data_IF_420372861080
#
_entry.id   IF_420372861080
#
_cell.length_a   1.000
_cell.length_b   1.000
_cell.length_c   1.000
_cell.angle_alpha   90.00
_cell.angle_beta   90.00
_cell.angle_gamma   90.00
#
_symmetry.space_group_name_H-M   'P 1'
#
loop_
_entity.id
_entity.type
_entity.pdbx_description
1 polymer ?
#
# COMPACT_ATOMS: atom_id res chain seq x y z
N UNK A 1 17.54 13.32 -3.25
CA UNK A 1 17.17 12.22 -2.52
C UNK A 1 17.34 11.22 -4.03
N UNK A 2 18.08 10.03 -4.04
CA UNK A 2 18.23 9.52 -5.57
C UNK A 2 16.18 8.50 -5.47
N UNK A 3 15.59 8.07 -6.64
CA UNK A 3 14.73 7.82 -7.15
C UNK A 3 14.86 6.75 -6.53
N UNK A 4 15.69 5.87 -6.38
CA UNK A 4 15.93 4.23 -5.83
C UNK A 4 15.92 4.49 -4.37
N UNK A 5 16.31 5.20 -3.59
CA UNK A 5 15.74 5.93 -1.98
C UNK A 5 14.19 5.75 -2.30
N UNK A 6 13.54 6.74 -2.68
CA UNK A 6 12.48 6.72 -2.73
C UNK A 6 11.51 5.75 -3.02
N UNK A 7 11.70 4.66 -3.88
CA UNK A 7 11.00 3.57 -4.31
C UNK A 7 11.25 2.28 -3.15
N UNK A 8 12.49 2.35 -2.63
CA UNK A 8 12.77 1.39 -1.07
C UNK A 8 12.22 2.19 0.30
N UNK A 9 11.82 3.24 -0.22
CA UNK A 9 10.82 3.88 1.39
C UNK A 9 8.86 3.01 1.07
N UNK A 10 8.87 3.90 -0.67
CA UNK A 10 7.54 2.68 -0.47
C UNK A 10 7.16 1.62 -0.57
N UNK A 11 8.37 0.68 -0.96
CA UNK A 11 8.79 -0.69 -0.82
C UNK A 11 8.65 -1.40 0.69
N UNK A 12 9.33 -0.68 1.51
CA UNK A 12 9.30 -0.30 3.43
C UNK A 12 7.97 -0.20 3.73
N UNK A 13 6.99 0.58 3.46
CA UNK A 13 5.90 1.67 4.10
C UNK A 13 4.89 0.14 3.55
N UNK A 14 4.57 -0.36 2.04
CA UNK A 14 4.02 -1.04 1.35
C UNK A 14 4.54 -2.88 2.47
N UNK A 15 5.72 -3.01 2.41
CA UNK A 15 6.07 -4.59 3.63
C UNK A 15 5.44 -4.57 4.80
N UNK A 16 5.90 -3.35 5.18
CA UNK A 16 5.56 -3.44 6.97
C UNK A 16 3.60 -2.85 6.65
N UNK A 17 3.36 -2.20 5.97
CA UNK A 17 1.64 -2.31 6.22
C UNK A 17 0.83 -3.65 5.78
N UNK A 18 1.69 -4.75 4.99
CA UNK A 18 0.75 -5.92 4.66
C UNK A 18 1.02 -6.73 5.74
N UNK A 19 2.37 -6.48 6.52
CA UNK A 19 2.38 -7.32 7.58
C UNK A 19 1.35 -6.98 8.67
N UNK A 20 1.08 -5.41 8.80
CA UNK A 20 0.08 -5.55 10.00
C UNK A 20 -1.45 -5.40 9.58
N UNK A 21 -1.44 -5.30 8.34
CA UNK A 21 -3.11 -6.06 7.94
C UNK A 21 -2.76 -7.91 7.91
N UNK A 22 -1.82 -8.51 7.94
CA UNK A 22 -1.96 -9.65 8.64
C UNK A 22 -2.30 -10.31 9.72
N UNK A 23 -1.36 -9.44 10.30
CA UNK A 23 -1.29 -9.23 11.77
C UNK A 23 -2.49 -8.73 12.44
N UNK A 24 -3.50 -7.78 12.11
CA UNK A 24 -4.63 -7.47 12.26
C UNK A 24 -5.14 -8.46 12.65
N UNK A 25 -5.56 -9.64 12.19
CA UNK A 25 -6.28 -11.24 12.16
C UNK A 25 -5.98 -11.53 13.80
N UNK A 26 -4.69 -11.21 14.28
CA UNK A 26 -4.65 -12.11 15.83
C UNK A 26 -5.36 -11.29 16.30
N UNK A 27 -5.26 -9.71 16.25
CA UNK A 27 -6.51 -8.92 17.31
C UNK A 27 -7.47 -8.74 17.28
N UNK A 28 -8.22 -8.86 15.80
CA UNK A 28 -9.64 -9.24 15.23
C UNK A 28 -9.97 -10.29 15.86
N UNK A 29 -11.72 -10.20 15.76
CA UNK A 29 -13.01 -11.44 15.42
C UNK A 29 -12.29 -11.49 13.92
N UNK A 30 -12.43 -13.17 13.74
CA UNK A 30 -12.75 -13.59 12.01
C UNK A 30 -13.64 -13.10 11.70
N UNK A 31 -13.82 -12.54 10.68
CA UNK A 31 -15.52 -12.33 9.93
C UNK A 31 -14.72 -12.36 8.31
N UNK A 32 -15.48 -11.95 7.43
CA UNK A 32 -15.38 -11.85 5.87
C UNK A 32 -14.51 -10.37 5.44
N UNK A 33 -14.50 -9.66 6.70
CA UNK A 33 -13.83 -7.77 6.30
C UNK A 33 -13.10 -8.31 7.04
N UNK A 34 -12.39 -9.39 8.07
CA UNK A 34 -10.76 -8.86 7.91
C UNK A 34 -10.34 -9.89 7.17
N UNK A 35 -10.66 -11.04 6.59
CA UNK A 35 -10.07 -12.15 5.72
C UNK A 35 -9.83 -10.89 4.46
N UNK A 36 -11.16 -10.15 3.77
CA UNK A 36 -10.60 -9.29 2.88
C UNK A 36 -9.53 -8.10 3.12
N UNK A 37 -9.44 -8.09 4.73
CA UNK A 37 -8.69 -6.96 4.55
C UNK A 37 -6.80 -7.10 4.75
N UNK A 38 -7.29 -8.51 5.26
CA UNK A 38 -5.67 -9.70 5.30
C UNK A 38 -4.97 -10.19 3.84
N UNK A 39 -6.35 -10.44 3.12
CA UNK A 39 -5.83 -10.34 1.68
C UNK A 39 -4.96 -9.11 0.98
N UNK A 40 -5.36 -8.14 1.08
CA UNK A 40 -4.84 -6.71 0.61
C UNK A 40 -3.50 -6.28 1.17
N UNK A 41 -3.29 -7.18 2.41
CA UNK A 41 -1.86 -7.36 2.69
C UNK A 41 -1.04 -8.49 2.34
N UNK A 42 -1.38 -9.29 1.96
CA UNK A 42 -0.99 -10.21 1.23
C UNK A 42 -0.64 -9.39 -0.50
N UNK A 43 -1.33 -8.67 -1.12
CA UNK A 43 -1.15 -8.31 -2.10
C UNK A 43 -0.12 -6.95 -1.46
N UNK A 44 -0.43 -6.42 -0.80
CA UNK A 44 1.23 -5.49 -0.68
C UNK A 44 2.61 -6.17 -0.37
N UNK A 45 2.24 -7.28 0.32
CA UNK A 45 3.50 -7.68 0.54
C UNK A 45 4.39 -8.00 -1.35
N UNK A 46 3.44 -9.01 -1.49
CA UNK A 46 3.59 -8.93 -2.98
C UNK A 46 4.10 -7.63 -4.30
N UNK A 47 3.73 -6.63 -3.99
CA UNK A 47 3.79 -5.18 -4.58
C UNK A 47 5.46 -4.80 -3.60
N UNK A 48 5.06 -4.71 -2.26
CA UNK A 48 6.45 -4.27 -1.85
C UNK A 48 7.94 -5.13 -2.48
N UNK A 49 7.63 -6.42 -2.26
CA UNK A 49 8.97 -7.03 -3.61
C UNK A 49 9.07 -7.15 -5.12
N UNK A 50 8.21 -6.46 -5.29
CA UNK A 50 8.21 -6.18 -6.84
C UNK A 50 8.77 -4.67 -6.52
N UNK A 51 8.56 -3.69 -6.30
CA UNK A 51 8.89 -2.48 -6.12
C UNK A 51 11.00 -2.32 -5.13
N UNK A 52 11.26 -3.51 -4.51
CA UNK A 52 12.78 -3.86 -4.31
C UNK A 52 13.40 -4.30 -6.04
N UNK A 53 12.57 -5.07 -6.87
CA UNK A 53 13.00 -5.58 -7.96
C UNK A 53 13.11 -4.51 -9.15
N UNK A 54 12.95 -3.12 -9.32
CA UNK A 54 12.91 -2.42 -9.88
C UNK A 54 11.88 -2.45 -10.87
N UNK A 55 10.99 -3.14 -10.62
CA UNK A 55 9.82 -3.34 -11.69
C UNK A 55 8.98 -1.83 -11.60
N UNK A 56 8.95 -1.77 -12.82
CA UNK A 56 7.88 -0.04 -13.38
C UNK A 56 6.54 -0.55 -13.03
N UNK A 57 6.46 -2.28 -13.61
CA UNK A 57 4.58 -2.70 -13.05
C UNK A 57 4.33 -2.23 -11.70
N UNK A 58 5.12 -2.58 -10.93
CA UNK A 58 4.82 -2.50 -9.19
C UNK A 58 4.46 -1.35 -8.99
N UNK A 59 5.39 -0.18 -9.23
CA UNK A 59 4.29 1.30 -9.30
C UNK A 59 2.57 1.47 -9.70
N UNK A 60 2.97 0.44 -10.77
CA UNK A 60 1.18 0.82 -11.04
C UNK A 60 0.39 0.20 -10.21
N UNK A 61 1.16 -0.75 -9.61
CA UNK A 61 0.46 -1.57 -8.53
C UNK A 61 0.06 -1.35 -7.21
N UNK A 62 0.97 -0.52 -7.08
CA UNK A 62 1.20 0.65 -5.60
C UNK A 62 0.53 1.76 -5.72
N UNK A 63 0.16 2.09 -6.87
CA UNK A 63 -0.98 2.90 -6.90
C UNK A 63 -2.56 2.33 -6.93
N UNK A 64 -2.89 1.57 -7.57
CA UNK A 64 -4.24 0.76 -7.95
C UNK A 64 -4.32 0.32 -6.97
N UNK A 65 -3.70 -1.07 -5.88
CA UNK A 65 -3.97 -1.50 -5.08
C UNK A 65 -4.89 -0.66 -3.19
N UNK A 66 -3.68 0.15 -3.34
CA UNK A 66 -4.00 0.85 -2.10
C UNK A 66 -4.99 2.04 -2.43
N UNK A 67 -5.05 2.93 -3.52
CA UNK A 67 -6.16 3.77 -4.33
C UNK A 67 -6.94 2.81 -4.43
N UNK A 68 -7.59 1.43 -4.47
CA UNK A 68 -8.87 0.48 -4.53
C UNK A 68 -9.05 -0.02 -2.84
N UNK A 69 -7.97 -0.21 -2.55
CA UNK A 69 -8.52 -0.80 -1.00
C UNK A 69 -8.70 0.93 -0.14
N UNK A 70 -8.40 2.29 -0.43
CA UNK A 70 -8.98 3.15 0.40
C UNK A 70 -10.13 3.89 -0.19
N UNK A 71 -10.79 3.11 -1.84
CA UNK A 71 -12.02 3.93 -1.90
C UNK A 71 -12.86 2.32 -1.45
N UNK A 72 -12.73 1.13 -1.73
CA UNK A 72 -13.95 0.42 -1.04
C UNK A 72 -14.17 0.72 0.58
N UNK A 73 -12.71 0.94 1.21
CA UNK A 73 -13.17 1.35 2.76
C UNK A 73 -13.93 2.58 2.95
N UNK A 74 -13.87 3.64 2.60
CA UNK A 74 -14.94 4.73 2.29
C UNK A 74 -15.92 4.72 1.42
N UNK A 75 -16.49 3.54 0.59
CA UNK A 75 -17.80 3.51 0.25
C UNK A 75 -18.33 2.48 1.48
N UNK A 76 -17.75 1.42 2.21
CA UNK A 76 -18.34 0.44 3.09
C UNK A 76 -18.21 1.30 4.65
N UNK A 77 -17.60 2.00 4.81
CA UNK A 77 -17.48 2.44 6.33
C UNK A 77 -17.69 4.12 6.35
N UNK A 78 -18.10 4.12 7.39
CA UNK A 78 -18.47 5.84 7.30
C UNK A 78 -17.23 6.16 8.25
N UNK A 79 -16.74 7.18 7.82
CA UNK A 79 -15.37 7.99 8.44
C UNK A 79 -15.06 7.81 10.03
N UNK A 80 -15.80 8.19 10.85
CA UNK A 80 -16.45 7.55 12.34
C UNK A 80 -16.23 6.14 12.83
N UNK A 81 -16.32 5.41 12.13
CA UNK A 81 -16.20 4.08 12.14
C UNK A 81 -15.04 3.49 12.00
N UNK A 82 -13.77 4.28 11.77
CA UNK A 82 -12.42 3.76 11.45
C UNK A 82 -11.95 3.33 13.00
N UNK A 83 -10.98 2.40 12.95
CA UNK A 83 -10.20 1.92 14.22
C UNK A 83 -9.26 2.97 14.26
N UNK A 84 -8.54 3.31 14.76
CA UNK A 84 -6.93 4.27 14.83
C UNK A 84 -5.85 3.15 13.96
N UNK A 85 -6.09 1.90 13.83
CA UNK A 85 -5.17 0.92 12.89
C UNK A 85 -6.11 1.09 11.45
N UNK A 86 -7.36 1.30 11.37
CA UNK A 86 -7.60 1.52 9.67
C UNK A 86 -7.31 2.47 9.29
N UNK A 87 -7.18 3.90 10.12
CA UNK A 87 -6.95 5.24 9.54
C UNK A 87 -5.50 5.63 9.28
N UNK A 88 -4.52 4.89 10.41
CA UNK A 88 -2.94 4.51 9.73
C UNK A 88 -2.79 3.73 8.74
N UNK A 89 -3.16 3.05 8.59
CA UNK A 89 -3.36 1.79 7.37
C UNK A 89 -3.69 2.79 5.98
N UNK A 90 -5.04 3.59 5.86
CA UNK A 90 -5.32 4.75 4.96
C UNK A 90 -4.31 5.48 5.20
N UNK A 91 -3.85 5.98 5.96
CA UNK A 91 -2.82 7.44 5.97
C UNK A 91 -1.69 6.78 4.81
N UNK A 92 -1.28 5.49 5.68
CA UNK A 92 -0.08 4.89 4.80
C UNK A 92 0.03 4.50 3.11
N UNK A 93 -1.13 4.31 2.67
CA UNK A 93 -1.58 3.85 1.47
C UNK A 93 -1.76 5.43 0.52
N UNK A 94 -2.09 6.30 1.21
CA UNK A 94 -2.11 7.57 0.49
C UNK A 94 -0.74 8.19 0.30
N UNK A 95 0.38 8.25 1.60
CA UNK A 95 1.82 8.50 1.22
C UNK A 95 2.56 7.47 0.36
N UNK A 96 2.06 6.11 0.01
CA UNK A 96 2.52 5.26 -0.61
C UNK A 96 2.15 5.55 -1.86
N UNK A 97 0.66 5.89 -2.23
CA UNK A 97 0.46 6.65 -3.79
C UNK A 97 1.22 7.65 -3.96
N UNK A 98 1.45 8.53 -3.50
CA UNK A 98 2.14 9.84 -3.71
C UNK A 98 3.49 9.90 -3.77
N UNK A 99 4.02 8.75 -3.04
CA UNK A 99 5.51 8.42 -3.65
C UNK A 99 5.15 7.67 -4.92
N UNK A 100 4.66 6.62 -4.82
CA UNK A 100 4.61 5.94 -5.96
C UNK A 100 4.39 6.60 -7.53
N UNK A 101 3.60 7.58 -7.68
CA UNK A 101 2.99 8.64 -8.35
C UNK A 101 4.41 9.19 -8.72
N UNK A 102 5.11 9.81 -7.79
CA UNK A 102 6.48 10.67 -8.39
C UNK A 102 7.85 10.03 -8.64
N UNK A 103 7.78 8.42 -7.88
CA UNK A 103 8.89 7.67 -8.63
C UNK A 103 8.43 7.42 -10.03
N UNK A 104 7.12 7.40 -10.62
CA UNK A 104 6.48 7.00 -12.15
C UNK A 104 7.24 8.48 -12.76
N UNK A 105 6.38 9.36 -12.49
CA UNK A 105 6.65 10.54 -13.06
C UNK A 105 8.04 10.74 -13.27
N UNK A 106 9.16 10.31 -12.14
CA UNK A 106 10.73 10.31 -12.33
C UNK A 106 11.13 10.18 -13.59
N UNK A 107 10.91 8.41 -13.33
CA UNK A 107 11.38 6.85 -14.42
C UNK A 107 10.42 7.69 -15.63
N UNK A 108 9.68 8.20 -15.59
CA UNK A 108 9.05 8.35 -17.59
C UNK A 108 9.70 9.58 -17.83
N UNK A 109 10.40 10.31 -17.06
CA UNK A 109 11.29 12.15 -17.53
C UNK A 109 12.33 11.36 -17.61
N UNK A 110 13.11 9.89 -17.06
CA UNK A 110 14.43 10.03 -17.29
C UNK A 110 14.42 8.22 -17.31
N UNK A 111 14.12 7.61 -18.49
CA UNK A 111 14.21 6.49 -18.84
C UNK A 111 15.52 5.66 -18.63
N UNK A 112 16.81 6.33 -18.71
CA UNK A 112 18.32 5.71 -18.38
C UNK A 112 18.30 5.08 -16.98
N UNK A 113 17.45 5.51 -15.72
CA UNK A 113 17.64 5.43 -14.41
C UNK A 113 16.43 3.88 -14.14
#
# INVERSE_FOLDING_TARGET
>A
MTISRLRNIAATLLTVSGISHIASLWIRDIDLAALVNASFGAVYLFIGIGLYGQSRFALFTAIIFPGMGAGLALKTYELSSFSTLGISQLGVGFIVIAISIVVLFAVRNNPSI
#
